data_IF_577642184316
#
_entry.id   IF_577642184316
#
_cell.length_a   1.000
_cell.length_b   1.000
_cell.length_c   1.000
_cell.angle_alpha   90.00
_cell.angle_beta   90.00
_cell.angle_gamma   90.00
#
_symmetry.space_group_name_H-M   'P 1'
#
loop_
_entity.id
_entity.type
_entity.pdbx_description
1 polymer ?
#
# COMPACT_ATOMS: atom_id res chain seq x y z
N UNK A 1 -8.75 14.63 -15.54
CA UNK A 1 -8.22 14.44 -14.38
C UNK A 1 -7.75 13.52 -13.87
N UNK A 2 -6.69 13.42 -13.46
CA UNK A 2 -6.06 12.19 -12.96
C UNK A 2 -6.05 12.13 -11.76
N UNK A 3 -7.39 10.79 -11.15
CA UNK A 3 -7.62 11.09 -10.07
C UNK A 3 -6.62 10.04 -9.46
N UNK A 4 -6.27 9.97 -7.39
CA UNK A 4 -5.61 9.63 -7.13
C UNK A 4 -5.40 8.11 -6.70
N UNK A 5 -4.35 7.09 -7.32
CA UNK A 5 -4.36 5.70 -7.60
C UNK A 5 -4.89 4.52 -6.08
N UNK A 6 -6.07 5.22 -5.18
CA UNK A 6 -6.19 4.56 -3.92
C UNK A 6 -5.51 3.24 -3.64
N UNK A 7 -6.04 2.42 -5.10
CA UNK A 7 -6.49 0.91 -4.89
C UNK A 7 -5.22 0.52 -4.94
N UNK A 8 -4.58 0.70 -6.09
CA UNK A 8 -3.11 0.45 -6.76
C UNK A 8 -1.89 0.45 -5.76
N UNK A 9 -2.10 2.07 -4.93
CA UNK A 9 -1.28 2.60 -4.42
C UNK A 9 -1.38 1.34 -2.32
N UNK A 10 -2.69 1.10 -2.07
CA UNK A 10 -2.48 0.75 -1.26
C UNK A 10 -2.10 -1.33 -1.19
N UNK A 11 -2.48 -1.43 -2.51
CA UNK A 11 -2.47 -3.21 -2.86
C UNK A 11 -0.74 -3.27 -2.86
N UNK A 12 -0.54 -2.29 -3.34
CA UNK A 12 1.18 -2.29 -3.79
C UNK A 12 2.45 -1.88 -3.07
N UNK A 13 1.67 -0.74 -2.44
CA UNK A 13 2.64 -0.10 -1.21
C UNK A 13 3.28 -1.34 -0.48
N UNK A 14 2.63 -2.15 0.22
CA UNK A 14 3.50 -3.28 0.56
C UNK A 14 4.85 -3.88 0.43
N UNK A 15 4.63 -3.95 -0.90
CA UNK A 15 5.81 -4.95 -1.90
C UNK A 15 6.85 -3.53 -1.79
N UNK A 16 6.64 -2.35 -1.50
CA UNK A 16 8.02 -1.96 -0.95
C UNK A 16 8.54 -1.97 -0.28
N UNK A 17 7.88 -2.13 0.88
CA UNK A 17 8.01 -2.70 2.42
C UNK A 17 9.24 -4.02 2.36
N UNK A 18 8.37 -5.17 1.61
CA UNK A 18 9.18 -5.73 1.35
C UNK A 18 10.72 -6.12 0.49
N UNK A 19 10.95 -5.06 -0.35
CA UNK A 19 12.10 -4.86 -1.48
C UNK A 19 12.87 -3.78 0.11
N UNK A 20 12.31 -2.91 0.46
CA UNK A 20 13.08 -2.70 2.15
C UNK A 20 13.70 -3.60 2.93
N UNK A 21 13.12 -4.31 3.14
CA UNK A 21 13.08 -5.80 4.33
C UNK A 21 14.30 -6.33 3.67
N UNK A 22 14.29 -6.43 2.23
CA UNK A 22 14.97 -7.81 1.59
C UNK A 22 16.60 -6.90 1.58
N UNK A 23 17.01 -5.85 1.52
CA UNK A 23 18.11 -5.11 1.83
C UNK A 23 18.34 -4.77 3.10
N UNK A 24 17.91 -5.15 4.21
CA UNK A 24 18.30 -5.16 5.67
C UNK A 24 19.55 -6.21 5.90
N UNK A 25 20.41 -6.21 6.20
CA UNK A 25 21.76 -7.12 6.59
C UNK A 25 22.07 -6.80 7.66
N UNK A 26 22.89 -7.16 8.87
CA UNK A 26 23.94 -7.68 9.95
C UNK A 26 23.36 -8.51 10.63
N UNK A 27 24.01 -8.16 12.46
CA UNK A 27 23.68 -9.30 13.23
C UNK A 27 22.35 -9.71 13.32
N UNK A 28 21.80 -10.82 13.78
CA UNK A 28 20.54 -11.44 13.90
C UNK A 28 19.18 -10.51 14.96
N UNK A 29 20.03 -9.86 16.00
CA UNK A 29 19.74 -8.61 17.16
C UNK A 29 18.70 -7.99 15.94
N UNK A 30 20.01 -7.20 15.26
CA UNK A 30 19.85 -6.04 14.57
C UNK A 30 18.60 -6.16 13.21
N UNK A 31 19.02 -7.32 12.49
CA UNK A 31 18.05 -7.77 11.50
C UNK A 31 16.98 -7.27 12.03
N UNK A 32 16.58 -8.53 13.02
CA UNK A 32 14.79 -8.56 13.44
C UNK A 32 14.47 -7.27 13.85
N UNK A 33 15.12 -6.58 14.77
CA UNK A 33 14.55 -5.02 14.70
C UNK A 33 14.52 -4.71 13.76
N UNK A 34 15.29 -4.69 12.64
CA UNK A 34 15.29 -3.48 11.65
C UNK A 34 13.91 -3.82 10.76
N UNK A 35 13.82 -5.32 10.60
CA UNK A 35 12.85 -5.87 9.66
C UNK A 35 11.02 -5.60 10.30
N UNK A 36 11.23 -5.39 11.33
CA UNK A 36 10.03 -5.55 12.17
C UNK A 36 9.44 -3.53 12.05
N UNK A 37 10.51 -2.82 12.38
CA UNK A 37 10.67 -1.63 12.46
C UNK A 37 10.13 -1.22 10.88
N UNK A 38 10.47 -1.56 9.62
CA UNK A 38 10.36 -1.57 8.65
C UNK A 38 8.31 -2.13 8.34
N UNK A 39 8.93 -3.50 8.98
CA UNK A 39 7.23 -3.71 8.17
C UNK A 39 5.89 -2.76 9.21
N UNK A 40 6.17 -2.60 10.13
CA UNK A 40 5.43 -1.81 11.17
C UNK A 40 5.10 -0.41 10.31
N UNK A 41 6.29 0.58 9.73
CA UNK A 41 5.78 1.74 9.00
C UNK A 41 5.34 1.63 7.91
N UNK A 42 5.57 0.77 7.24
CA UNK A 42 4.98 0.23 6.01
C UNK A 42 3.26 -0.26 6.09
N UNK A 43 2.78 -1.13 6.79
CA UNK A 43 1.38 -1.09 7.48
C UNK A 43 1.16 0.20 7.83
N UNK A 44 1.31 0.71 8.76
CA UNK A 44 1.38 2.21 9.25
C UNK A 44 0.47 2.99 7.83
N UNK A 45 1.69 2.88 6.80
CA UNK A 45 1.43 4.08 6.35
C UNK A 45 0.60 3.57 5.49
N UNK A 46 0.52 2.20 4.80
CA UNK A 46 -0.52 1.91 4.30
C UNK A 46 -2.14 2.38 4.73
N UNK A 47 -2.07 2.08 5.66
CA UNK A 47 -3.22 1.93 6.69
C UNK A 47 -3.89 3.59 6.81
N UNK A 48 -3.06 4.46 7.05
CA UNK A 48 -2.98 5.71 6.94
C UNK A 48 -3.70 6.40 5.46
N UNK A 49 -3.37 5.90 3.93
CA UNK A 49 -3.38 5.86 2.99
C UNK A 49 -4.95 5.00 2.62
N UNK A 50 -5.02 4.15 3.22
CA UNK A 50 -6.63 3.53 3.44
C UNK A 50 -7.61 4.65 4.32
N UNK A 51 -7.28 4.76 4.79
CA UNK A 51 -8.18 5.92 5.32
C UNK A 51 -8.66 7.27 5.00
N UNK A 52 -7.92 7.51 3.66
CA UNK A 52 -8.41 8.28 3.03
C UNK A 52 -9.17 8.08 1.75
N UNK A 53 -9.30 6.48 1.91
CA UNK A 53 -10.58 5.92 0.82
C UNK A 53 -11.81 5.86 1.66
N UNK A 54 -11.59 5.92 3.00
CA UNK A 54 -12.77 5.94 3.93
C UNK A 54 -13.52 7.37 3.92
N UNK A 55 -12.82 8.53 3.98
CA UNK A 55 -12.50 9.60 4.12
C UNK A 55 -13.62 10.14 3.11
N UNK A 56 -13.37 9.57 2.01
CA UNK A 56 -13.67 10.28 0.90
C UNK A 56 -15.17 9.48 -0.09
N UNK A 57 -15.32 8.05 0.70
CA UNK A 57 -16.54 7.34 0.38
C UNK A 57 -18.07 7.94 0.36
N UNK A 58 -18.65 8.11 -0.78
CA UNK A 58 -20.04 8.43 -0.46
C UNK A 58 -20.96 7.24 -0.08
N UNK A 59 -21.88 7.07 0.92
CA UNK A 59 -22.92 5.71 0.79
C UNK A 59 -24.10 6.32 0.18
N UNK A 60 -24.74 7.28 -0.50
CA UNK A 60 -25.46 7.90 -1.26
C UNK A 60 -25.46 7.35 -2.71
N UNK A 61 -23.76 6.75 -3.27
CA UNK A 61 -23.71 6.39 -4.84
C UNK A 61 -23.74 4.71 -4.58
N UNK A 62 -24.46 4.02 -5.55
CA UNK A 62 -24.45 2.62 -5.18
C UNK A 62 -23.84 2.22 -6.23
N UNK A 63 -22.27 1.70 -6.22
CA UNK A 63 -21.38 0.45 -7.03
C UNK A 63 -19.69 1.13 -6.58
N UNK A 64 -19.13 0.59 -7.60
CA UNK A 64 -17.55 1.00 -6.88
C UNK A 64 -17.34 2.32 -6.96
N UNK A 65 -17.01 2.81 -6.22
CA UNK A 65 -16.49 4.52 -6.50
C UNK A 65 -15.08 4.52 -6.97
N UNK A 66 -14.39 3.75 -6.59
CA UNK A 66 -12.42 3.72 -6.50
C UNK A 66 -12.42 2.37 -7.63
N UNK A 67 -12.55 2.98 -8.85
CA UNK A 67 -12.11 1.88 -9.85
C UNK A 67 -11.38 1.93 -10.62
N UNK A 68 -10.03 1.48 -10.56
CA UNK A 68 -8.16 1.49 -11.35
C UNK A 68 -8.68 0.40 -12.66
N UNK A 69 -8.44 0.79 -13.65
CA UNK A 69 -8.61 -0.34 -15.23
C UNK A 69 -7.24 -0.20 -15.37
N UNK A 70 -6.42 -0.82 -15.38
CA UNK A 70 -5.25 -1.12 -16.23
C UNK A 70 -5.34 -2.29 -17.17
N UNK A 71 -4.70 -1.68 -18.31
CA UNK A 71 -4.67 -3.64 -19.51
C UNK A 71 -3.40 -3.80 -18.92
N UNK A 72 -3.88 -5.31 -18.87
CA UNK A 72 -2.65 -5.88 -18.21
C UNK A 72 -1.83 -6.71 -19.52
N UNK A 73 -2.78 -7.60 -20.37
CA UNK A 73 -2.13 -8.28 -21.49
C UNK A 73 -2.90 -7.59 -22.66
N UNK A 74 -2.35 -6.76 -23.57
CA UNK A 74 -3.17 -6.31 -25.21
C UNK A 74 -2.80 -7.77 -25.73
N UNK A 75 -4.23 -8.37 -25.80
CA UNK A 75 -4.72 -9.33 -27.14
C UNK A 75 -4.88 -8.41 -28.89
#
# INVERSE_FOLDING_TARGET
>A
MTNFPWLSVITFAPMIGVLFILLIRGNPEVEARNTRAVALWTSLITFAVSMGIWVKFDNAIVGFQFEEKAVWIES
#
